data_IF_782307472595
#
_entry.id   IF_782307472595
#
_cell.length_a   1.000
_cell.length_b   1.000
_cell.length_c   1.000
_cell.angle_alpha   90.00
_cell.angle_beta   90.00
_cell.angle_gamma   90.00
#
_symmetry.space_group_name_H-M   'P 1'
#
loop_
_entity.id
_entity.type
_entity.pdbx_description
1 polymer ?
#
# COMPACT_ATOMS: atom_id res chain seq x y z
N UNK A 1 4.63 -18.67 1.66
CA UNK A 1 5.12 -17.74 3.41
C UNK A 1 4.55 -16.43 3.01
N UNK A 2 3.79 -16.15 4.22
CA UNK A 2 3.35 -15.02 4.66
C UNK A 2 4.24 -13.93 5.65
N UNK A 3 4.03 -12.65 5.30
CA UNK A 3 4.60 -11.81 6.01
C UNK A 3 4.06 -10.47 6.33
N UNK A 4 3.84 -10.07 7.41
CA UNK A 4 3.26 -8.96 8.15
C UNK A 4 3.79 -8.11 8.48
N UNK A 5 3.90 -6.54 7.80
CA UNK A 5 4.59 -5.45 8.56
C UNK A 5 4.45 -4.08 8.95
N UNK A 6 4.71 -4.20 10.24
CA UNK A 6 4.45 -3.13 10.90
C UNK A 6 4.61 -1.52 10.55
N UNK A 7 5.86 -1.46 9.62
CA UNK A 7 6.37 -0.48 9.20
C UNK A 7 6.03 -0.53 7.63
N UNK A 8 5.47 0.74 7.14
CA UNK A 8 5.59 0.71 5.67
C UNK A 8 6.68 0.69 5.06
N UNK A 9 7.60 1.53 5.40
CA UNK A 9 8.94 1.48 5.21
C UNK A 9 9.95 0.40 4.58
N UNK A 10 9.52 -0.82 5.64
CA UNK A 10 10.39 -1.92 5.45
C UNK A 10 9.59 -2.52 4.82
N UNK A 11 8.33 -2.91 4.64
CA UNK A 11 7.10 -3.30 3.51
C UNK A 11 8.05 -2.79 2.07
N UNK A 12 8.26 -1.60 2.05
CA UNK A 12 8.82 -1.05 1.02
C UNK A 12 9.91 -1.93 0.11
N UNK A 13 11.04 -1.38 1.34
CA UNK A 13 12.10 -2.10 1.20
C UNK A 13 11.96 -3.67 0.81
N UNK A 14 11.33 -4.29 1.31
CA UNK A 14 11.20 -5.90 0.94
C UNK A 14 10.50 -6.22 -0.42
N UNK A 15 9.30 -5.31 -1.11
CA UNK A 15 9.03 -5.45 -2.50
C UNK A 15 10.22 -4.97 -3.10
N UNK A 16 10.71 -4.06 -2.90
CA UNK A 16 11.63 -3.37 -3.57
C UNK A 16 12.71 -3.98 -4.03
N UNK A 17 13.37 -5.14 -2.81
CA UNK A 17 14.54 -5.80 -2.79
C UNK A 17 14.16 -7.02 -3.59
N UNK A 18 12.78 -7.50 -4.07
CA UNK A 18 12.93 -8.34 -5.14
C UNK A 18 11.75 -8.03 -6.30
N UNK A 19 12.17 -6.59 -6.43
CA UNK A 19 11.05 -6.41 -7.44
C UNK A 19 10.28 -6.38 -7.75
N UNK A 20 9.19 -6.59 -7.03
CA UNK A 20 8.31 -6.84 -6.60
C UNK A 20 7.22 -5.59 -6.95
N UNK A 21 6.03 -5.87 -7.90
CA UNK A 21 5.29 -4.94 -8.03
C UNK A 21 3.69 -5.05 -6.76
N UNK A 22 3.07 -4.48 -6.53
CA UNK A 22 1.89 -3.72 -5.58
C UNK A 22 0.99 -4.71 -6.13
N UNK A 23 0.21 -5.82 -6.13
CA UNK A 23 -0.82 -6.82 -6.84
C UNK A 23 -2.13 -5.83 -6.41
N UNK A 24 -2.10 -5.32 -5.10
CA UNK A 24 -3.16 -5.03 -4.08
C UNK A 24 -2.87 -3.57 -3.50
N UNK A 25 -3.08 -2.73 -4.20
CA UNK A 25 -3.19 -1.50 -3.30
C UNK A 25 -4.51 -0.45 -2.89
N UNK A 26 -4.80 -0.54 -1.65
CA UNK A 26 -6.30 -0.21 -1.34
C UNK A 26 -6.37 0.85 -0.48
N UNK A 27 -6.89 2.02 -0.78
CA UNK A 27 -7.49 3.03 0.01
C UNK A 27 -8.73 3.05 0.59
N UNK A 28 -8.80 3.21 2.02
CA UNK A 28 -10.44 3.73 2.85
C UNK A 28 -10.02 4.71 3.47
N UNK A 29 -10.87 5.49 3.02
CA UNK A 29 -11.14 6.57 4.00
C UNK A 29 -12.42 6.46 5.41
N UNK A 30 -11.38 6.27 6.56
CA UNK A 30 -12.13 6.05 7.74
C UNK A 30 -12.86 7.35 8.14
N UNK A 31 -12.45 8.82 7.82
CA UNK A 31 -13.15 9.65 8.42
C UNK A 31 -12.47 11.15 7.52
N UNK A 32 -12.72 12.36 7.75
CA UNK A 32 -12.12 13.12 6.81
C UNK A 32 -10.61 13.58 6.98
N UNK A 33 -10.06 12.90 7.75
CA UNK A 33 -8.65 13.39 8.54
C UNK A 33 -7.56 11.97 8.47
N UNK A 34 -8.74 10.68 8.37
CA UNK A 34 -7.61 9.54 7.51
C UNK A 34 -7.87 8.69 7.04
N UNK A 35 -7.22 8.05 7.00
CA UNK A 35 -6.94 6.44 5.65
C UNK A 35 -6.58 5.75 5.81
N UNK A 36 -6.80 4.82 6.07
CA UNK A 36 -6.29 3.27 5.95
C UNK A 36 -6.03 2.50 4.71
N UNK A 37 -4.90 2.64 4.59
CA UNK A 37 -4.13 2.00 2.83
C UNK A 37 -4.05 0.47 3.75
N UNK A 38 -4.26 -0.55 2.80
CA UNK A 38 -4.04 -2.05 2.98
C UNK A 38 -2.83 -2.26 1.33
N UNK A 39 -2.19 -2.64 1.38
CA UNK A 39 -0.94 -3.33 0.55
C UNK A 39 -0.63 -4.46 0.43
N UNK A 40 -0.66 -5.22 -0.49
CA UNK A 40 0.02 -7.04 -0.98
C UNK A 40 0.54 -6.96 -1.79
N UNK A 41 1.89 -6.99 -1.73
CA UNK A 41 2.94 -7.29 -2.65
C UNK A 41 2.84 -9.13 -2.81
N UNK A 42 3.31 -9.65 -3.99
CA UNK A 42 3.33 -11.50 -3.73
C UNK A 42 4.65 -11.44 -5.01
N UNK A 43 5.77 -12.61 -4.49
CA UNK A 43 6.56 -13.16 -5.15
C UNK A 43 6.22 -14.22 -5.83
N UNK A 44 7.55 -15.20 -6.06
CA UNK A 44 6.31 -16.97 -6.74
C UNK A 44 6.51 -17.75 -5.24
N UNK A 45 7.34 -17.52 -3.75
CA UNK A 45 6.76 -18.00 -2.79
C UNK A 45 6.01 -17.74 -1.53
N UNK A 46 6.69 -15.88 -1.46
CA UNK A 46 6.11 -14.93 -0.41
C UNK A 46 5.15 -13.82 -0.88
N UNK A 47 4.26 -13.71 0.29
CA UNK A 47 2.96 -12.67 -0.11
C UNK A 47 3.60 -12.01 1.27
N UNK A 48 3.81 -10.44 0.77
CA UNK A 48 3.67 -9.77 1.72
C UNK A 48 2.68 -8.78 2.05
N UNK A 49 2.33 -8.16 3.28
CA UNK A 49 1.03 -7.75 3.64
C UNK A 49 1.34 -6.76 4.84
N UNK A 50 0.82 -5.44 4.21
CA UNK A 50 0.78 -4.19 4.88
C UNK A 50 -0.36 -3.40 5.22
N UNK A 51 -1.27 -2.86 6.77
CA UNK A 51 -1.88 -2.36 6.66
C UNK A 51 -1.86 -1.39 7.56
N UNK A 52 -1.95 -0.44 7.92
CA UNK A 52 -2.25 0.82 8.55
C UNK A 52 -3.06 2.08 8.03
N UNK A 53 -3.12 2.73 9.28
CA UNK A 53 -4.08 3.89 9.12
C UNK A 53 -2.99 5.16 9.34
N UNK A 54 -3.29 5.97 7.94
CA UNK A 54 -2.40 7.87 8.09
C UNK A 54 -3.60 8.42 8.49
N UNK A 55 -3.14 9.55 8.25
CA UNK A 55 -3.69 10.62 8.36
C UNK A 55 -3.51 11.15 6.79
N UNK A 56 -5.22 11.76 6.60
CA UNK A 56 -5.46 11.76 4.99
C UNK A 56 -4.48 12.28 4.08
N UNK A 57 -3.64 13.34 4.76
CA UNK A 57 -2.22 14.27 3.92
C UNK A 57 -0.93 13.32 3.91
N UNK A 58 -0.66 11.97 4.66
CA UNK A 58 0.65 11.39 4.93
C UNK A 58 0.00 10.29 3.76
N UNK A 59 -1.20 9.60 3.95
CA UNK A 59 -1.41 8.76 2.79
C UNK A 59 -1.77 9.37 1.43
N UNK A 60 -1.81 10.60 1.32
CA UNK A 60 -2.00 10.56 -0.15
C UNK A 60 -0.88 10.95 -0.73
N UNK A 61 0.46 11.98 -0.03
CA UNK A 61 1.98 11.49 0.24
C UNK A 61 2.30 10.27 -0.64
N UNK A 62 1.79 9.20 0.21
CA UNK A 62 2.55 7.65 -0.14
C UNK A 62 1.74 6.83 -1.42
N UNK A 63 0.68 7.25 -1.39
CA UNK A 63 0.21 7.07 -2.36
C UNK A 63 0.69 7.94 -4.08
N UNK A 64 0.67 9.05 -3.88
CA UNK A 64 1.50 9.90 -5.42
C UNK A 64 2.56 9.30 -5.38
N UNK A 65 3.25 8.68 -3.99
CA UNK A 65 4.78 8.53 -4.49
C UNK A 65 5.02 6.94 -5.34
N UNK A 66 3.79 5.96 -4.64
CA UNK A 66 3.73 4.97 -5.34
C UNK A 66 3.72 5.04 -6.92
N UNK A 67 2.56 6.20 -7.24
CA UNK A 67 2.26 6.67 -8.46
C UNK A 67 3.91 6.34 -9.35
N UNK A 68 3.77 8.06 -8.83
CA UNK A 68 5.42 7.80 -9.01
C UNK A 68 6.76 7.19 -9.51
N UNK A 69 6.73 6.55 -9.03
CA UNK A 69 7.94 5.25 -8.54
C UNK A 69 6.84 4.24 -9.34
N UNK A 70 5.91 4.01 -10.80
CA UNK A 70 5.39 2.93 -10.76
C UNK A 70 4.70 1.51 -10.27
N UNK A 71 4.66 1.56 -8.89
CA UNK A 71 4.25 0.51 -7.95
C UNK A 71 2.97 0.36 -8.29
N UNK A 72 2.16 1.34 -8.44
CA UNK A 72 0.66 1.54 -8.96
C UNK A 72 0.28 1.36 -10.35
N UNK A 73 0.09 0.81 -10.88
CA UNK A 73 -0.19 0.61 -12.07
C UNK A 73 -1.40 1.25 -12.59
N UNK A 74 -2.55 1.13 -11.88
CA UNK A 74 -3.85 1.48 -12.54
C UNK A 74 -4.47 2.31 -11.00
N UNK A 75 -5.65 2.85 -11.98
CA UNK A 75 -6.03 3.87 -10.85
C UNK A 75 -7.48 2.80 -10.82
N UNK A 76 -7.29 2.62 -9.33
CA UNK A 76 -8.84 1.81 -9.05
C UNK A 76 -8.24 2.03 -7.54
N UNK A 77 -9.35 3.35 -7.19
CA UNK A 77 -9.51 3.52 -6.01
C UNK A 77 -10.73 3.62 -6.48
N UNK A 78 -11.18 2.26 -5.13
CA UNK A 78 -12.45 1.93 -4.93
C UNK A 78 -12.87 2.62 -3.66
N UNK A 79 -13.36 4.04 -3.00
CA UNK A 79 -13.87 5.05 -2.40
C UNK A 79 -14.90 3.82 -2.00
N UNK A 80 -14.95 3.08 -1.18
CA UNK A 80 -15.97 2.95 -0.39
C UNK A 80 -16.50 3.88 0.30
N UNK A 81 -17.71 4.80 0.18
CA UNK A 81 -18.34 5.73 0.68
C UNK A 81 -19.29 4.74 1.55
N UNK A 82 -19.10 4.72 2.84
CA UNK A 82 -20.50 4.03 3.54
C UNK A 82 -21.60 4.49 3.73
#
# INVERSE_FOLDING_TARGET
MFFEFDSFIDFIKEITRYKSTLRIFETLALDQDTIQIRAISQTQKNTYYFEDIFDAKQAQRIINQLYDLGFVKARSIKMWEG
#
